data_IF_353906431319
#
_entry.id   IF_353906431319
#
_cell.length_a   1.000
_cell.length_b   1.000
_cell.length_c   1.000
_cell.angle_alpha   90.00
_cell.angle_beta   90.00
_cell.angle_gamma   90.00
#
_symmetry.space_group_name_H-M   'P 1'
#
loop_
_entity.id
_entity.type
_entity.pdbx_description
1 polymer ?
#
# COMPACT_ATOMS: atom_id res chain seq x y z
N UNK A 1 4.12 -22.12 -2.79
CA UNK A 1 4.40 -22.69 -1.13
C UNK A 1 5.36 -23.83 -1.52
N UNK A 2 5.30 -24.76 -2.54
CA UNK A 2 6.39 -25.60 -3.02
C UNK A 2 7.88 -24.95 -2.33
N UNK A 3 8.03 -23.76 -3.18
CA UNK A 3 9.64 -23.46 -3.13
C UNK A 3 9.84 -23.31 -1.42
N UNK A 4 8.69 -22.51 -0.97
CA UNK A 4 9.01 -22.53 0.44
C UNK A 4 9.36 -23.64 1.54
N UNK A 5 8.43 -24.73 1.10
CA UNK A 5 9.16 -25.84 1.45
C UNK A 5 9.84 -26.89 1.38
N UNK A 6 10.84 -26.38 0.29
CA UNK A 6 11.90 -26.77 0.27
C UNK A 6 12.92 -26.31 1.24
N UNK A 7 12.59 -24.69 1.23
CA UNK A 7 13.85 -24.34 2.50
C UNK A 7 13.23 -24.39 3.70
N UNK A 8 12.18 -24.70 4.07
CA UNK A 8 11.90 -24.74 5.30
C UNK A 8 9.89 -25.66 5.58
N UNK A 9 9.88 -26.72 5.54
CA UNK A 9 8.84 -27.64 5.81
C UNK A 9 7.66 -27.13 6.98
N UNK A 10 8.94 -26.48 7.97
CA UNK A 10 7.98 -26.52 9.09
C UNK A 10 7.09 -24.73 9.36
N UNK A 11 7.99 -23.44 8.55
CA UNK A 11 7.85 -22.69 8.17
C UNK A 11 6.53 -22.32 6.93
N UNK A 12 6.51 -23.31 6.45
CA UNK A 12 5.41 -23.54 4.78
C UNK A 12 4.22 -23.99 5.59
N UNK A 13 4.42 -25.31 6.54
CA UNK A 13 3.25 -25.45 7.09
C UNK A 13 2.33 -24.45 8.03
N UNK A 14 3.13 -23.72 8.65
CA UNK A 14 2.91 -22.79 9.77
C UNK A 14 2.23 -21.81 9.09
N UNK A 15 2.84 -21.49 7.56
CA UNK A 15 2.08 -20.31 7.34
C UNK A 15 0.77 -20.31 6.54
N UNK A 16 0.60 -21.62 5.92
CA UNK A 16 -0.62 -22.46 4.99
C UNK A 16 -1.60 -22.62 6.61
N UNK A 17 -1.18 -22.85 7.51
CA UNK A 17 -2.31 -23.07 8.66
C UNK A 17 -2.69 -21.46 8.64
N UNK A 18 -1.97 -20.61 9.34
CA UNK A 18 -1.97 -19.12 9.59
C UNK A 18 -3.17 -18.52 8.40
N UNK A 19 -3.37 -19.06 7.54
CA UNK A 19 -4.32 -18.59 6.24
C UNK A 19 -3.84 -17.28 5.37
N UNK A 20 -4.00 -17.57 3.94
CA UNK A 20 -3.45 -16.60 3.00
C UNK A 20 -4.15 -15.03 3.23
N UNK A 21 -5.70 -15.18 3.74
CA UNK A 21 -5.97 -13.96 4.01
C UNK A 21 -5.41 -12.59 4.59
N UNK A 22 -4.52 -13.57 5.96
CA UNK A 22 -3.63 -13.17 7.11
C UNK A 22 -2.35 -12.26 6.59
N UNK A 23 -1.76 -13.10 5.97
CA UNK A 23 -0.31 -12.62 5.18
C UNK A 23 -0.39 -12.25 4.08
N UNK A 24 -1.39 -12.45 3.16
CA UNK A 24 -0.99 -12.27 1.17
C UNK A 24 -1.62 -11.40 1.04
N UNK A 25 -0.82 -9.99 0.73
CA UNK A 25 -2.47 -8.93 0.42
C UNK A 25 -3.12 -8.85 0.05
N UNK A 26 -2.83 -9.65 -1.56
CA UNK A 26 -3.97 -10.18 -2.66
C UNK A 26 -5.20 -10.98 -1.86
N UNK A 27 -4.96 -11.53 -0.73
CA UNK A 27 -6.17 -11.95 -0.27
C UNK A 27 -6.60 -11.61 0.93
N UNK A 28 -6.04 -10.26 1.59
CA UNK A 28 -6.67 -9.51 2.10
C UNK A 28 -8.22 -9.08 2.41
N UNK A 29 -8.99 -9.35 3.28
CA UNK A 29 -10.47 -8.67 3.38
C UNK A 29 -10.37 -7.76 3.43
N UNK A 30 -9.43 -6.73 4.42
CA UNK A 30 -9.44 -5.56 4.10
C UNK A 30 -8.18 -4.82 3.26
N UNK A 31 -8.52 -3.25 2.52
CA UNK A 31 -6.95 -2.60 2.09
C UNK A 31 -6.32 -2.34 2.75
N UNK A 32 -4.93 -2.81 2.72
CA UNK A 32 -4.15 -3.06 3.58
C UNK A 32 -3.56 -1.23 2.62
N UNK A 33 -3.38 -0.67 1.94
CA UNK A 33 -3.09 0.68 1.15
C UNK A 33 -1.54 0.07 0.83
N UNK A 34 -0.65 -0.59 0.35
CA UNK A 34 0.48 -1.13 0.59
C UNK A 34 0.83 -1.43 1.91
N UNK A 35 0.42 -1.12 2.92
CA UNK A 35 1.09 -1.34 4.44
C UNK A 35 1.25 -3.04 4.70
N UNK A 36 2.18 -3.49 4.34
CA UNK A 36 2.58 -4.85 4.65
C UNK A 36 3.85 -5.00 6.08
N UNK A 37 4.38 -4.18 6.38
CA UNK A 37 5.69 -4.24 7.23
C UNK A 37 5.33 -3.75 8.66
N UNK A 38 5.76 -4.22 9.16
CA UNK A 38 6.04 -3.79 10.78
C UNK A 38 6.85 -2.68 10.99
N UNK A 39 6.72 -1.55 10.03
CA UNK A 39 7.90 -1.00 10.30
C UNK A 39 7.03 0.71 11.32
N UNK A 40 5.41 0.67 11.20
CA UNK A 40 5.03 1.43 12.34
C UNK A 40 5.29 0.87 13.95
N UNK A 41 4.95 -0.63 14.25
CA UNK A 41 5.32 -1.15 15.32
C UNK A 41 6.63 -1.21 15.64
N UNK A 42 7.62 -1.05 14.49
CA UNK A 42 9.36 -0.97 15.20
C UNK A 42 9.51 0.70 15.20
N UNK A 43 9.31 1.82 14.46
CA UNK A 43 8.91 2.72 14.82
C UNK A 43 8.54 2.97 16.08
N UNK A 44 7.28 2.76 16.91
CA UNK A 44 6.77 3.34 17.99
C UNK A 44 7.52 2.29 19.02
N UNK A 45 7.64 0.98 18.57
CA UNK A 45 8.98 0.27 19.72
C UNK A 45 10.47 1.02 19.93
N UNK A 46 10.71 1.25 18.78
CA UNK A 46 12.17 2.00 19.02
C UNK A 46 12.00 3.66 20.11
N UNK A 47 10.97 4.22 19.57
CA UNK A 47 10.22 5.60 20.08
C UNK A 47 10.37 5.84 21.42
N UNK A 48 9.61 4.52 22.04
CA UNK A 48 9.29 4.43 23.41
C UNK A 48 10.50 3.56 24.01
N UNK A 49 11.60 2.80 23.44
CA UNK A 49 12.61 2.03 23.86
C UNK A 49 12.92 2.97 25.74
N UNK A 50 13.35 4.03 24.94
CA UNK A 50 14.21 4.82 26.24
C UNK A 50 13.33 4.85 27.56
N UNK A 51 12.28 4.63 27.23
CA UNK A 51 11.05 5.10 28.78
C UNK A 51 10.68 4.00 29.17
N UNK A 52 11.04 2.80 28.85
CA UNK A 52 10.38 0.98 29.35
C UNK A 52 10.69 1.42 30.36
N UNK A 53 12.01 1.74 31.07
CA UNK A 53 12.26 1.81 32.22
C UNK A 53 11.86 2.65 33.34
N UNK A 54 10.98 3.60 32.85
CA UNK A 54 10.00 4.22 33.83
C UNK A 54 8.66 3.50 34.17
N UNK A 55 8.63 3.77 35.74
CA UNK A 55 6.79 3.46 36.17
C UNK A 55 6.10 3.87 34.69
N UNK A 56 4.70 3.14 35.68
CA UNK A 56 3.74 3.06 34.08
C UNK A 56 3.38 4.57 33.82
N UNK A 57 3.02 5.30 34.58
CA UNK A 57 3.11 6.79 34.47
C UNK A 57 4.02 7.14 33.40
N UNK A 58 4.93 7.47 33.93
CA UNK A 58 6.05 7.34 33.11
C UNK A 58 5.72 7.25 31.51
N UNK A 59 5.93 5.95 31.14
CA UNK A 59 5.97 4.90 30.19
C UNK A 59 4.31 5.78 29.47
N UNK A 60 3.32 5.97 30.26
CA UNK A 60 2.33 6.53 29.38
C UNK A 60 2.05 8.07 29.36
N UNK A 61 3.03 8.78 29.42
CA UNK A 61 3.53 10.45 29.93
C UNK A 61 4.68 10.35 28.04
N UNK A 62 5.52 9.09 28.36
CA UNK A 62 6.53 9.25 27.09
C UNK A 62 5.82 8.96 25.71
N UNK A 63 4.25 8.00 25.93
CA UNK A 63 3.89 7.66 24.62
C UNK A 63 2.88 8.72 24.22
N UNK A 64 2.21 9.87 25.47
CA UNK A 64 1.56 10.65 25.12
C UNK A 64 2.45 12.07 23.93
N UNK A 65 3.86 11.86 24.63
CA UNK A 65 5.02 12.94 24.24
C UNK A 65 4.68 12.84 22.64
N UNK A 66 5.70 11.32 22.08
CA UNK A 66 5.98 11.03 21.44
C UNK A 66 5.13 11.32 19.86
N UNK A 67 3.52 10.88 20.56
CA UNK A 67 2.53 10.80 19.31
C UNK A 67 2.09 12.49 19.38
N UNK A 68 2.33 13.38 20.30
CA UNK A 68 1.64 14.77 19.87
C UNK A 68 2.56 14.96 19.45
N UNK A 69 3.75 15.03 19.35
CA UNK A 69 4.91 15.60 18.17
C UNK A 69 4.92 14.58 16.76
N UNK A 70 4.63 13.45 16.64
CA UNK A 70 4.24 12.80 15.63
C UNK A 70 2.89 13.41 15.03
N UNK A 71 2.06 13.63 15.53
CA UNK A 71 0.47 14.50 14.96
C UNK A 71 1.22 15.96 14.50
N UNK A 72 2.04 16.40 15.22
CA UNK A 72 2.11 18.14 15.01
C UNK A 72 3.04 18.31 13.87
N UNK A 73 3.93 17.29 13.62
CA UNK A 73 5.14 17.01 12.34
C UNK A 73 4.01 17.07 11.50
N UNK A 74 3.38 15.80 11.04
CA UNK A 74 2.48 15.17 10.22
C UNK A 74 1.66 16.12 9.73
N UNK A 75 0.83 17.36 10.90
CA UNK A 75 -0.49 17.93 10.28
C UNK A 75 0.56 19.26 9.80
N UNK A 76 1.69 19.62 10.38
CA UNK A 76 2.67 21.12 9.89
C UNK A 76 3.23 20.39 8.61
N UNK A 77 3.29 18.86 8.09
CA UNK A 77 4.22 18.56 6.34
C UNK A 77 2.54 18.30 5.61
N UNK A 78 1.36 18.22 6.24
CA UNK A 78 0.08 18.30 5.98
C UNK A 78 -0.08 19.47 4.85
N UNK A 79 0.23 20.38 5.86
CA UNK A 79 0.24 21.94 5.25
C UNK A 79 0.80 22.70 4.32
N UNK A 80 2.06 22.19 4.53
CA UNK A 80 2.52 22.24 2.66
C UNK A 80 2.34 21.33 1.53
N UNK A 81 1.09 20.65 1.69
CA UNK A 81 1.18 19.76 0.30
C UNK A 81 0.36 20.61 -0.83
N UNK A 82 0.75 20.35 -1.83
CA UNK A 82 0.28 20.68 -2.97
C UNK A 82 -0.83 20.30 -3.70
N UNK A 83 -1.53 18.91 -3.61
CA UNK A 83 -2.56 17.72 -3.39
C UNK A 83 -3.07 17.47 -2.46
N UNK A 84 -4.20 16.67 -2.92
CA UNK A 84 -4.70 15.64 -1.54
C UNK A 84 -3.55 14.83 -1.69
N UNK A 85 -3.44 14.01 -1.75
CA UNK A 85 -2.00 13.24 -1.90
C UNK A 85 -1.00 13.33 -0.92
N UNK A 86 -0.73 12.38 -0.21
CA UNK A 86 0.87 12.31 0.73
C UNK A 86 2.09 12.51 -0.32
N UNK A 87 3.46 13.34 -0.19
CA UNK A 87 4.26 13.46 -1.04
C UNK A 87 4.58 11.92 -1.45
N UNK A 88 4.88 11.12 -0.96
CA UNK A 88 5.09 9.54 -1.64
C UNK A 88 4.16 8.68 -2.25
N UNK A 89 2.90 8.80 -2.08
CA UNK A 89 1.48 8.57 -2.93
C UNK A 89 2.11 9.74 -4.38
N UNK A 90 2.36 11.08 -4.14
CA UNK A 90 2.17 12.22 -5.60
C UNK A 90 3.31 11.29 -6.29
N UNK A 91 4.21 11.07 -5.46
CA UNK A 91 5.91 10.54 -6.15
C UNK A 91 5.19 9.69 -6.70
N UNK A 92 4.65 8.42 -6.44
CA UNK A 92 4.59 6.72 -6.57
C UNK A 92 3.63 7.21 -7.73
N UNK A 93 2.41 8.25 -7.96
CA UNK A 93 1.30 7.89 -8.87
C UNK A 93 2.58 8.60 -10.12
N UNK A 94 3.39 9.77 -9.76
CA UNK A 94 4.03 10.33 -10.89
C UNK A 94 4.45 9.47 -11.47
N UNK A 95 5.83 8.11 -11.21
CA UNK A 95 6.03 7.50 -11.66
C UNK A 95 5.36 6.51 -12.39
N UNK A 96 4.46 6.26 -12.19
CA UNK A 96 3.28 5.68 -12.63
C UNK A 96 2.86 5.63 -14.18
N UNK A 97 2.62 7.25 -13.80
CA UNK A 97 2.18 7.86 -14.89
C UNK A 97 3.32 7.99 -15.70
N UNK A 98 4.34 8.54 -16.19
CA UNK A 98 5.21 8.46 -17.16
C UNK A 98 5.21 7.05 -17.71
N UNK A 99 5.56 5.91 -16.85
CA UNK A 99 5.07 4.49 -17.97
C UNK A 99 3.86 4.38 -18.38
N UNK A 100 2.75 4.58 -17.68
CA UNK A 100 1.15 5.06 -18.47
C UNK A 100 1.42 5.43 -19.84
N UNK A 101 2.33 6.58 -20.10
CA UNK A 101 2.25 7.36 -21.47
C UNK A 101 2.56 6.56 -22.46
N UNK A 102 3.42 4.83 -22.44
CA UNK A 102 3.78 3.98 -23.46
C UNK A 102 2.54 2.79 -23.70
N UNK A 103 1.88 2.83 -22.83
CA UNK A 103 0.56 2.01 -22.91
C UNK A 103 -0.46 2.00 -23.63
N UNK A 104 -0.86 0.98 -24.42
CA UNK A 104 -1.98 1.42 -25.63
C UNK A 104 -3.25 1.12 -24.97
N UNK A 105 -4.34 1.60 -25.24
CA UNK A 105 -5.51 1.72 -24.72
C UNK A 105 -6.21 1.20 -25.99
N UNK A 106 -7.41 1.04 -25.61
CA UNK A 106 -8.47 0.14 -26.32
C UNK A 106 -9.75 -0.05 -25.73
N UNK A 107 -10.56 0.92 -25.89
CA UNK A 107 -12.06 1.61 -25.49
C UNK A 107 -12.85 0.04 -25.90
N UNK A 108 -13.42 -0.44 -24.45
CA UNK A 108 -14.84 -1.74 -24.58
C UNK A 108 -15.94 -1.27 -24.61
N UNK A 109 -15.83 -0.30 -23.59
CA UNK A 109 -17.01 0.52 -23.10
C UNK A 109 -16.89 2.17 -22.81
N UNK A 110 -17.52 2.51 -22.26
CA UNK A 110 -17.87 4.59 -22.03
C UNK A 110 -16.46 4.21 -20.73
N UNK A 111 -16.57 3.28 -19.54
CA UNK A 111 -15.84 3.23 -18.60
C UNK A 111 -15.04 1.88 -18.21
N UNK A 112 -14.98 1.04 -19.39
CA UNK A 112 -13.75 -0.45 -19.21
C UNK A 112 -13.25 -0.22 -20.62
N UNK A 113 -12.02 -0.71 -20.41
CA UNK A 113 -10.87 -0.49 -21.27
C UNK A 113 -9.86 -2.09 -21.32
N UNK A 114 -9.18 -2.40 -21.93
CA UNK A 114 -8.21 -3.54 -22.37
C UNK A 114 -6.71 -2.16 -22.73
N UNK A 115 -6.00 -2.26 -21.83
CA UNK A 115 -4.58 -1.83 -21.87
C UNK A 115 -3.73 -3.06 -22.09
N UNK A 116 -2.59 -2.81 -23.01
CA UNK A 116 -2.08 -3.37 -23.54
C UNK A 116 -0.77 -3.14 -22.94
N UNK A 117 -0.39 -4.23 -22.21
CA UNK A 117 1.51 -3.80 -21.25
C UNK A 117 2.27 -5.11 -21.84
N UNK A 118 3.53 -4.99 -21.67
CA UNK A 118 4.46 -5.94 -22.34
C UNK A 118 4.43 -6.96 -21.23
N UNK A 119 4.26 -6.77 -20.22
CA UNK A 119 4.22 -7.77 -19.45
C UNK A 119 2.84 -8.31 -18.25
N UNK A 120 2.00 -7.32 -18.39
CA UNK A 120 0.97 -8.40 -18.01
C UNK A 120 -0.57 -6.87 -18.41
N UNK A 121 -0.98 -7.71 -19.90
CA UNK A 121 -2.60 -7.03 -20.28
C UNK A 121 -3.46 -6.65 -19.01
N UNK A 122 -3.99 -5.55 -18.81
CA UNK A 122 -4.99 -5.13 -18.28
C UNK A 122 -6.37 -4.30 -18.72
N UNK A 123 -7.31 -5.34 -17.73
CA UNK A 123 -8.77 -5.06 -17.85
C UNK A 123 -8.85 -4.18 -17.18
N UNK A 124 -9.35 -2.96 -17.27
CA UNK A 124 -10.03 -1.79 -16.54
C UNK A 124 -11.47 -1.74 -16.72
N UNK A 125 -12.42 -1.15 -15.42
CA UNK A 125 -13.23 -0.68 -15.03
C UNK A 125 -12.90 0.71 -14.29
N UNK A 126 -13.05 1.58 -15.00
CA UNK A 126 -12.90 2.94 -14.10
C UNK A 126 -13.98 3.30 -13.23
N UNK A 127 -15.32 2.94 -13.44
CA UNK A 127 -16.72 2.95 -12.67
C UNK A 127 -16.16 2.08 -10.96
N UNK A 128 -16.33 1.05 -11.33
CA UNK A 128 -16.04 -0.09 -9.74
C UNK A 128 -14.29 0.08 -9.16
N UNK A 129 -13.17 1.26 -10.16
CA UNK A 129 -12.21 1.30 -9.65
C UNK A 129 -11.10 0.37 -9.66
N UNK A 130 -11.67 -0.92 -10.75
CA UNK A 130 -10.66 -2.04 -10.86
C UNK A 130 -10.18 -2.62 -11.81
N UNK A 131 -8.99 -3.53 -11.84
CA UNK A 131 -7.73 -3.65 -12.72
C UNK A 131 -7.79 -5.04 -12.37
N UNK A 132 -7.68 -5.81 -13.83
CA UNK A 132 -7.32 -7.23 -13.80
C UNK A 132 -5.57 -7.46 -12.98
N UNK A 133 -4.66 -6.11 -13.15
CA UNK A 133 -3.42 -6.54 -12.09
C UNK A 133 -3.54 -6.14 -11.06
N UNK A 134 -5.14 -6.12 -9.94
CA UNK A 134 -5.31 -6.01 -8.92
C UNK A 134 -4.79 -4.74 -8.15
N UNK A 135 -3.89 -4.21 -8.49
CA UNK A 135 -2.91 -3.16 -7.78
C UNK A 135 -3.81 -1.82 -7.39
N UNK A 136 -4.82 -0.94 -8.55
CA UNK A 136 -5.81 -0.45 -8.04
C UNK A 136 -6.77 -0.52 -7.36
N UNK A 137 -7.58 -2.36 -7.09
CA UNK A 137 -8.40 -2.78 -6.18
C UNK A 137 -7.94 -2.77 -4.86
N UNK A 138 -6.72 -2.69 -5.01
CA UNK A 138 -6.07 -3.26 -3.28
C UNK A 138 -5.31 -2.24 -2.62
N UNK A 139 -4.77 -1.37 -3.58
CA UNK A 139 -3.57 -0.13 -3.08
C UNK A 139 -4.78 1.32 -3.31
N UNK A 140 -6.08 1.20 -3.87
CA UNK A 140 -7.23 2.44 -3.71
C UNK A 140 -6.54 3.51 -4.46
N UNK A 141 -5.31 3.49 -5.00
CA UNK A 141 -4.59 4.29 -6.15
C UNK A 141 -4.54 4.08 -7.13
N UNK A 142 -4.75 4.79 -8.73
CA UNK A 142 -4.57 4.28 -9.42
C UNK A 142 -3.13 3.29 -9.98
N UNK A 143 -3.20 2.47 -10.48
CA UNK A 143 -2.25 1.32 -11.49
C UNK A 143 -1.93 2.07 -12.54
N UNK A 144 -0.98 1.87 -13.56
CA UNK A 144 -0.25 2.26 -14.49
C UNK A 144 -1.31 2.30 -15.79
N UNK A 145 -1.66 0.93 -15.46
CA UNK A 145 -3.12 1.00 -16.62
C UNK A 145 -4.25 1.68 -16.03
N UNK A 146 -4.64 1.88 -15.25
CA UNK A 146 -5.86 2.81 -14.67
C UNK A 146 -5.28 4.18 -15.48
N UNK A 147 -4.09 4.60 -14.72
CA UNK A 147 -3.28 6.27 -15.53
C UNK A 147 -3.62 6.30 -16.88
N UNK A 148 -3.35 4.84 -17.59
CA UNK A 148 -3.10 5.25 -18.66
C UNK A 148 -4.74 5.58 -19.57
N UNK A 149 -5.86 4.97 -18.55
CA UNK A 149 -7.36 5.20 -19.07
C UNK A 149 -8.07 6.43 -18.79
N UNK A 150 -7.52 6.86 -17.75
CA UNK A 150 -7.91 8.24 -17.17
C UNK A 150 -7.40 9.43 -18.24
N UNK A 151 -6.50 9.25 -18.87
CA UNK A 151 -6.47 10.53 -19.94
C UNK A 151 -6.70 10.16 -21.19
N UNK A 152 -7.38 9.05 -21.32
CA UNK A 152 -8.21 9.33 -22.51
C UNK A 152 -9.92 9.68 -22.91
#
# INVERSE_FOLDING_TARGET
MEQLANINSQVAMYITNVGFERWARAYSPGKRYNLTSSNIAEAMNNAIKVCMELPITGVIDCIRGVLQRWFYDRRTSAGKLKSTLTTKADVNIGVKDEKARYLMVYPITYYSFLVKDEDLDGTIDLTSKTCTCREFDMDGLPCEHALACIRV
#
